data_IF_346061098152
#
_entry.id   IF_346061098152
#
_cell.length_a   1.000
_cell.length_b   1.000
_cell.length_c   1.000
_cell.angle_alpha   90.00
_cell.angle_beta   90.00
_cell.angle_gamma   90.00
#
_symmetry.space_group_name_H-M   'P 1'
#
loop_
_entity.id
_entity.type
_entity.pdbx_description
1 polymer ?
#
# COMPACT_ATOMS: atom_id res chain seq x y z
N UNK A 1 -8.54 -8.45 11.71
CA UNK A 1 -7.76 -10.56 11.78
C UNK A 1 -6.67 -10.20 11.83
N UNK A 2 -6.06 -10.87 12.70
CA UNK A 2 -4.60 -10.91 12.57
C UNK A 2 -3.90 -12.67 11.38
N UNK A 3 -4.42 -11.94 10.57
CA UNK A 3 -3.86 -13.18 9.83
C UNK A 3 -2.48 -13.25 8.71
N UNK A 4 -1.52 -13.96 8.89
CA UNK A 4 0.17 -13.83 8.29
C UNK A 4 -0.20 -13.16 6.96
N UNK A 5 0.84 -12.41 6.39
CA UNK A 5 0.23 -12.14 5.07
C UNK A 5 0.79 -13.20 3.89
N UNK A 6 0.32 -13.00 3.00
CA UNK A 6 0.80 -14.33 2.07
C UNK A 6 1.80 -14.36 1.81
N UNK A 7 2.70 -13.05 1.45
CA UNK A 7 3.84 -13.00 1.27
C UNK A 7 4.85 -13.88 2.33
N UNK A 8 4.59 -13.33 3.61
CA UNK A 8 5.45 -14.24 5.21
C UNK A 8 5.47 -15.66 5.10
N UNK A 9 3.50 -16.21 4.15
CA UNK A 9 3.42 -17.55 4.19
C UNK A 9 4.56 -18.48 2.87
N UNK A 10 4.50 -17.71 2.16
CA UNK A 10 5.06 -18.01 0.87
C UNK A 10 6.72 -17.83 0.93
N UNK A 11 7.51 -16.91 1.71
CA UNK A 11 8.45 -16.04 1.87
C UNK A 11 8.71 -16.13 3.53
N UNK A 12 9.01 -17.50 4.31
CA UNK A 12 9.17 -17.20 5.73
C UNK A 12 10.19 -16.76 5.88
N UNK A 13 11.04 -16.30 5.17
CA UNK A 13 12.55 -15.74 5.38
C UNK A 13 12.17 -14.06 5.65
N UNK A 14 11.29 -13.46 5.17
CA UNK A 14 10.76 -12.04 4.99
C UNK A 14 9.69 -11.99 6.08
N UNK A 15 9.68 -12.80 7.29
CA UNK A 15 8.44 -12.10 8.47
C UNK A 15 8.99 -11.66 9.16
N UNK A 16 10.35 -11.39 9.18
CA UNK A 16 10.91 -10.99 9.93
C UNK A 16 10.67 -8.76 9.78
N UNK A 17 10.33 -9.09 8.51
CA UNK A 17 10.31 -7.08 8.07
C UNK A 17 9.34 -6.39 8.89
N UNK A 18 9.64 -5.43 8.86
CA UNK A 18 8.58 -4.37 9.96
C UNK A 18 7.02 -4.16 8.74
N UNK A 19 5.92 -4.57 9.73
CA UNK A 19 5.03 -4.23 8.73
C UNK A 19 3.88 -3.71 9.69
N UNK A 20 3.46 -2.87 9.04
CA UNK A 20 1.67 -1.97 9.66
C UNK A 20 0.53 -2.10 8.75
N UNK A 21 -0.51 -2.48 9.21
CA UNK A 21 -1.65 -2.52 8.13
C UNK A 21 -2.07 -1.34 8.25
N UNK A 22 -2.52 -0.63 6.73
CA UNK A 22 -2.51 0.38 6.48
C UNK A 22 -4.66 0.23 5.75
N UNK A 23 -3.84 -0.90 4.64
CA UNK A 23 -4.93 -1.19 3.37
C UNK A 23 -5.93 -2.00 3.98
N UNK A 24 -6.80 -2.33 2.86
CA UNK A 24 -7.99 -3.10 2.69
C UNK A 24 -6.80 -4.44 1.82
N UNK A 25 -6.80 -5.30 2.27
CA UNK A 25 -6.52 -6.55 1.34
C UNK A 25 -6.98 -8.06 1.46
N UNK A 26 -7.39 -8.95 0.92
CA UNK A 26 -6.79 -8.52 -0.62
C UNK A 26 -7.69 -7.75 -1.18
N UNK A 27 -7.12 -7.16 -2.34
CA UNK A 27 -7.96 -6.13 -3.33
C UNK A 27 -8.79 -7.45 -4.57
N UNK A 28 -9.88 -6.88 -4.94
CA UNK A 28 -10.13 -8.12 -5.97
C UNK A 28 -9.76 -8.32 -7.16
N UNK A 29 -9.23 -8.83 -7.67
CA UNK A 29 -9.50 -9.31 -9.37
C UNK A 29 -10.73 -9.36 -10.04
N UNK A 30 -11.33 -8.57 -11.34
CA UNK A 30 -12.09 -8.75 -11.80
C UNK A 30 -11.50 -8.98 -13.18
N UNK A 31 -12.36 -9.86 -13.89
CA UNK A 31 -12.47 -9.87 -15.46
C UNK A 31 -13.30 -8.42 -16.19
N UNK A 32 -12.52 -8.05 -17.54
CA UNK A 32 -13.04 -7.07 -17.89
C UNK A 32 -13.12 -7.66 -18.97
N UNK A 33 -14.78 -7.84 -19.03
CA UNK A 33 -15.72 -8.42 -19.71
C UNK A 33 -15.70 -7.71 -21.44
N UNK A 34 -15.85 -6.69 -21.45
CA UNK A 34 -16.29 -5.94 -22.26
C UNK A 34 -14.55 -5.70 -23.58
N UNK A 35 -13.54 -5.87 -23.06
CA UNK A 35 -12.04 -6.19 -23.23
C UNK A 35 -11.60 -7.74 -23.73
N UNK A 36 -12.05 -8.78 -23.17
CA UNK A 36 -11.86 -10.10 -23.39
C UNK A 36 -12.59 -10.63 -24.33
N UNK A 37 -11.92 -11.16 -25.48
CA UNK A 37 -12.31 -12.15 -26.50
C UNK A 37 -11.97 -13.59 -26.20
N UNK A 38 -12.57 -14.40 -26.87
CA UNK A 38 -12.56 -15.76 -26.53
C UNK A 38 -10.96 -16.63 -26.57
N UNK A 39 -10.20 -15.98 -27.01
CA UNK A 39 -9.08 -16.58 -26.66
C UNK A 39 -7.80 -15.34 -25.91
N UNK A 40 -8.54 -14.55 -25.24
CA UNK A 40 -7.79 -13.54 -24.27
C UNK A 40 -8.90 -12.77 -23.69
N UNK A 41 -8.17 -13.09 -22.47
CA UNK A 41 -8.87 -12.67 -21.06
C UNK A 41 -8.28 -12.04 -20.47
N UNK A 42 -9.05 -10.48 -19.96
CA UNK A 42 -8.36 -9.19 -19.45
C UNK A 42 -9.12 -9.29 -17.92
N UNK A 43 -7.92 -9.05 -17.39
CA UNK A 43 -8.36 -8.55 -15.92
C UNK A 43 -7.51 -7.50 -15.19
N UNK A 44 -8.27 -7.00 -14.07
CA UNK A 44 -7.95 -6.25 -13.53
C UNK A 44 -8.05 -6.38 -12.02
N UNK A 45 -6.48 -5.64 -11.00
CA UNK A 45 -6.67 -6.15 -9.85
C UNK A 45 -7.02 -4.71 -9.34
N UNK A 46 -8.14 -4.74 -8.67
CA UNK A 46 -8.74 -3.23 -8.22
C UNK A 46 -7.95 -2.75 -6.81
N UNK A 47 -6.64 -2.48 -6.78
CA UNK A 47 -5.86 -1.64 -6.33
C UNK A 47 -6.35 -0.03 -5.97
N UNK A 48 -7.39 0.24 -7.29
CA UNK A 48 -8.46 1.39 -6.53
C UNK A 48 -8.94 0.88 -4.93
N UNK A 49 -9.35 -0.16 -4.80
CA UNK A 49 -9.78 -0.58 -3.12
C UNK A 49 -9.01 -0.47 -2.36
N UNK A 50 -7.99 -0.35 -2.50
CA UNK A 50 -6.55 -0.88 -1.27
C UNK A 50 -6.91 0.30 -0.27
N UNK A 51 -8.06 1.20 -0.01
CA UNK A 51 -7.78 1.72 1.24
C UNK A 51 -9.03 2.52 1.28
N UNK A 52 -9.41 3.15 2.77
CA UNK A 52 -10.58 4.02 2.79
C UNK A 52 -10.62 5.49 2.78
N UNK A 53 -8.93 5.99 3.37
CA UNK A 53 -8.89 6.97 3.47
C UNK A 53 -8.33 7.74 1.57
N UNK A 54 -7.28 6.69 1.14
CA UNK A 54 -7.21 6.58 -0.17
C UNK A 54 -6.65 5.20 -0.77
N UNK A 55 -7.25 4.83 -1.33
CA UNK A 55 -6.58 3.86 -2.48
C UNK A 55 -5.35 3.77 -3.05
N UNK A 56 -4.91 3.06 -3.86
CA UNK A 56 -4.02 2.76 -5.27
C UNK A 56 -2.89 2.01 -4.28
N UNK A 57 -2.17 1.89 -5.46
CA UNK A 57 -1.07 0.97 -5.67
C UNK A 57 0.01 1.26 -4.20
N UNK A 58 -0.01 2.24 -4.03
CA UNK A 58 1.16 3.02 -2.80
C UNK A 58 0.84 2.33 -1.81
N UNK A 59 -0.52 2.06 -0.91
CA UNK A 59 -0.76 1.38 0.30
C UNK A 59 0.24 0.43 0.52
N UNK A 60 0.71 -0.56 -0.17
CA UNK A 60 1.09 -1.57 -0.27
C UNK A 60 2.24 -1.52 0.03
N UNK A 61 3.22 -0.31 -0.66
CA UNK A 61 4.88 0.13 -0.38
C UNK A 61 4.42 0.84 1.04
N UNK A 62 3.85 1.30 1.63
CA UNK A 62 3.68 2.28 2.42
C UNK A 62 3.30 1.69 3.74
N UNK A 63 3.01 0.04 3.66
CA UNK A 63 2.76 -0.55 4.85
C UNK A 63 3.63 -1.13 5.61
N UNK A 64 5.33 -1.53 4.20
CA UNK A 64 6.46 -1.98 5.25
C UNK A 64 7.10 -0.72 5.65
N UNK A 65 7.46 0.65 4.16
CA UNK A 65 8.47 1.59 4.82
C UNK A 65 7.25 2.41 5.90
N UNK A 66 6.50 2.80 6.44
CA UNK A 66 5.52 3.41 7.42
C UNK A 66 5.82 2.00 8.68
N UNK A 67 6.22 0.75 8.51
CA UNK A 67 6.03 0.18 9.16
C UNK A 67 7.53 0.12 9.86
N UNK A 68 8.29 -0.21 8.99
CA UNK A 68 9.91 0.47 9.48
C UNK A 68 9.95 1.70 10.14
N UNK A 69 9.43 2.59 9.68
CA UNK A 69 9.98 4.00 10.61
C UNK A 69 9.00 3.73 11.58
N UNK A 70 8.15 2.76 12.20
CA UNK A 70 7.21 3.28 12.87
C UNK A 70 8.21 2.26 14.22
N UNK A 71 8.38 0.89 14.27
CA UNK A 71 9.46 0.04 14.31
C UNK A 71 10.82 0.72 14.98
N UNK A 72 11.25 1.78 14.12
CA UNK A 72 12.69 2.30 14.93
C UNK A 72 12.19 3.65 15.90
N UNK A 73 10.62 3.69 15.62
CA UNK A 73 10.76 5.30 16.86
C UNK A 73 10.76 6.54 16.21
N UNK A 74 10.50 6.49 14.36
CA UNK A 74 10.23 7.47 13.72
C UNK A 74 9.23 8.74 14.43
N UNK A 75 9.29 9.95 13.94
CA UNK A 75 8.21 10.71 14.35
C UNK A 75 7.73 11.49 13.12
N UNK A 76 8.53 11.72 12.39
CA UNK A 76 8.28 12.53 10.98
C UNK A 76 9.17 11.57 9.71
N UNK A 77 8.52 11.83 8.47
CA UNK A 77 8.57 10.99 7.48
C UNK A 77 8.61 12.17 6.22
N UNK A 78 9.65 12.00 5.39
CA UNK A 78 9.93 12.88 4.11
C UNK A 78 9.92 11.73 3.17
N UNK A 79 9.06 12.58 1.96
CA UNK A 79 8.92 12.06 1.00
C UNK A 79 8.90 13.04 -0.37
N UNK A 80 9.69 12.59 -1.49
CA UNK A 80 9.46 13.06 -2.24
C UNK A 80 9.14 12.91 -3.55
N UNK A 81 8.52 14.13 -4.83
CA UNK A 81 7.62 13.56 -5.58
C UNK A 81 7.40 15.16 -6.57
N UNK A 82 6.98 14.91 -7.99
CA UNK A 82 6.47 15.82 -8.91
C UNK A 82 5.10 16.46 -7.76
N UNK A 83 4.41 18.05 -8.41
CA UNK A 83 2.98 17.74 -8.44
C UNK A 83 2.61 17.14 -8.30
N UNK A 84 1.33 16.93 -7.90
CA UNK A 84 0.09 15.92 -8.22
C UNK A 84 0.94 14.22 -7.86
N UNK A 85 1.38 14.03 -6.90
CA UNK A 85 2.37 12.81 -6.75
C UNK A 85 1.10 12.18 -5.99
N UNK A 86 0.84 10.93 -6.38
CA UNK A 86 -0.09 9.99 -5.44
C UNK A 86 0.63 9.15 -4.51
N UNK A 87 2.08 8.96 -4.46
CA UNK A 87 2.90 8.42 -3.47
C UNK A 87 2.70 9.29 -2.35
N UNK A 88 3.54 10.80 -2.68
CA UNK A 88 3.43 11.73 -1.82
C UNK A 88 2.06 11.88 -1.06
N UNK A 89 1.13 12.02 -1.60
CA UNK A 89 -0.30 11.98 -1.13
C UNK A 89 -0.29 11.08 0.14
N UNK A 90 -0.62 9.66 -0.12
CA UNK A 90 -0.54 8.64 0.06
C UNK A 90 0.10 8.55 1.82
N UNK A 91 1.27 8.98 1.25
CA UNK A 91 2.23 9.54 2.20
C UNK A 91 1.86 9.94 3.82
N UNK A 92 1.55 11.06 3.04
CA UNK A 92 0.84 11.94 4.20
C UNK A 92 -0.20 11.32 4.71
N UNK A 93 -0.98 10.73 4.26
CA UNK A 93 -2.34 10.10 5.04
C UNK A 93 -2.14 9.25 5.71
N UNK A 94 -0.98 8.33 5.12
CA UNK A 94 -0.82 6.71 6.08
C UNK A 94 -0.03 7.77 7.06
N UNK A 95 1.09 8.20 7.19
CA UNK A 95 1.75 8.61 8.32
C UNK A 95 0.98 9.72 9.12
N UNK A 96 0.15 10.40 8.73
CA UNK A 96 -0.75 11.02 9.43
C UNK A 96 -1.72 9.88 10.58
N UNK A 97 -2.34 9.32 10.09
CA UNK A 97 -2.90 8.14 10.81
C UNK A 97 -2.20 7.19 11.70
N UNK A 98 -0.77 7.24 11.43
CA UNK A 98 0.27 6.63 12.74
C UNK A 98 0.37 7.89 13.39
N UNK A 99 0.00 8.69 13.32
CA UNK A 99 0.50 10.08 14.46
C UNK A 99 1.66 10.70 13.81
N UNK A 100 3.06 10.26 13.02
CA UNK A 100 3.80 10.89 12.23
C UNK A 100 3.34 12.02 11.79
N UNK A 101 4.21 12.93 11.83
CA UNK A 101 4.77 14.13 10.68
C UNK A 101 5.00 13.80 9.53
N UNK A 102 4.31 14.31 8.60
CA UNK A 102 4.65 13.67 6.75
C UNK A 102 5.30 15.00 5.93
N UNK A 103 6.23 15.39 5.59
CA UNK A 103 6.44 16.67 5.12
C UNK A 103 7.21 15.91 3.28
N UNK A 104 6.56 16.82 2.34
CA UNK A 104 6.33 16.55 0.85
C UNK A 104 6.96 17.68 0.61
N UNK A 105 8.35 16.80 -0.46
CA UNK A 105 9.24 17.86 -1.29
C UNK A 105 8.98 17.48 -2.26
N UNK A 106 7.81 18.89 -2.93
CA UNK A 106 7.37 18.62 -4.48
C UNK A 106 8.25 19.14 -5.41
#
# INVERSE_FOLDING_TARGET
>A
MSGTLPLFEKYPALSGLPHVRLGLFPTPVQELHGLSESDNRVFIKRDDLSGLEYGGNKVRKLEFALGEAKANGCTDVITFGCDGSNHALATGIYAGKLGMHSISIL
#
